data_IF_695967831918
#
_entry.id   IF_695967831918
#
_cell.length_a   1.000
_cell.length_b   1.000
_cell.length_c   1.000
_cell.angle_alpha   90.00
_cell.angle_beta   90.00
_cell.angle_gamma   90.00
#
_symmetry.space_group_name_H-M   'P 1'
#
loop_
_entity.id
_entity.type
_entity.pdbx_description
1 polymer ?
#
# COMPACT_ATOMS: atom_id res chain seq x y z
N UNK A 1 -2.72 8.68 4.36
CA UNK A 1 -2.73 7.60 3.07
C UNK A 1 -3.28 7.51 1.67
N UNK A 2 -2.26 7.42 0.83
CA UNK A 2 -2.37 6.86 -0.41
C UNK A 2 -2.46 6.01 -1.09
N UNK A 3 -3.87 5.41 -1.39
CA UNK A 3 -3.33 4.09 -2.29
C UNK A 3 -5.04 3.79 -3.11
N UNK A 4 -4.81 2.29 -3.50
CA UNK A 4 -6.22 2.16 -3.84
C UNK A 4 -5.67 0.62 -4.16
N UNK A 5 -7.35 0.15 -4.61
CA UNK A 5 -7.42 -1.59 -4.52
C UNK A 5 -6.82 -1.81 -5.60
N UNK A 6 -6.57 -3.17 -5.91
CA UNK A 6 -6.01 -3.53 -7.53
C UNK A 6 -6.26 -5.44 -7.07
N UNK A 7 -6.67 -6.10 -8.06
CA UNK A 7 -6.59 -7.40 -8.30
C UNK A 7 -5.71 -8.24 -7.60
N UNK A 8 -4.76 -7.88 -7.38
CA UNK A 8 -3.87 -8.81 -6.32
C UNK A 8 -3.23 -8.42 -5.44
N UNK A 9 -3.88 -6.81 -4.99
CA UNK A 9 -3.72 -6.29 -3.80
C UNK A 9 -3.63 -5.34 -3.52
N UNK A 10 -2.85 -4.68 -2.74
CA UNK A 10 -3.19 -3.19 -2.40
C UNK A 10 -2.13 -2.15 -2.91
N UNK A 11 -2.04 -1.36 -4.24
CA UNK A 11 -0.62 -0.39 -4.36
C UNK A 11 -0.93 1.02 -3.67
N UNK A 12 0.31 0.39 -2.75
CA UNK A 12 0.61 1.91 -1.88
C UNK A 12 1.38 3.05 -2.01
N UNK A 13 0.93 4.31 -1.59
CA UNK A 13 2.21 4.94 -2.26
C UNK A 13 3.33 5.71 -1.36
N UNK A 14 4.43 5.06 -1.63
CA UNK A 14 5.58 5.04 -0.68
C UNK A 14 7.06 5.76 -1.04
N UNK A 15 7.06 7.30 -0.75
CA UNK A 15 8.92 7.51 -1.42
C UNK A 15 8.36 8.10 -2.49
N UNK A 16 7.41 8.33 -3.30
CA UNK A 16 6.85 8.98 -4.65
C UNK A 16 6.81 7.81 -5.49
N UNK A 17 6.39 7.01 -5.31
CA UNK A 17 5.94 5.56 -6.30
C UNK A 17 5.13 4.76 -5.21
N UNK A 18 4.18 3.97 -6.01
CA UNK A 18 3.58 2.77 -5.89
C UNK A 18 3.81 1.75 -5.24
N UNK A 19 3.82 0.89 -4.64
CA UNK A 19 3.98 -0.77 -4.01
C UNK A 19 3.30 -1.38 -4.23
N UNK A 20 3.26 -2.47 -4.66
CA UNK A 20 2.13 -3.80 -4.15
C UNK A 20 2.36 -4.28 -2.58
N UNK A 21 1.60 -4.28 -1.87
CA UNK A 21 1.40 -5.01 -0.92
C UNK A 21 -0.02 -5.66 -0.67
N UNK A 22 -0.18 -7.06 -0.24
CA UNK A 22 -0.77 -7.85 -0.14
C UNK A 22 -2.38 -7.49 0.44
N UNK A 23 -2.64 -6.65 1.21
CA UNK A 23 -3.65 -5.75 1.85
C UNK A 23 -3.41 -4.31 2.31
N UNK A 24 -4.32 -3.96 2.18
CA UNK A 24 -4.25 -2.94 2.70
C UNK A 24 -3.66 -2.70 4.01
N UNK A 25 -4.14 -3.26 5.14
CA UNK A 25 -4.10 -3.57 6.53
C UNK A 25 -2.19 -3.31 6.47
N UNK A 26 -1.81 -4.76 5.61
CA UNK A 26 -0.21 -4.57 5.08
C UNK A 26 0.64 -2.70 4.94
N UNK A 27 -0.18 -2.51 4.27
CA UNK A 27 0.31 -0.97 3.64
C UNK A 27 0.33 0.45 4.70
N UNK A 28 -1.05 0.18 5.45
CA UNK A 28 -0.58 0.47 6.77
C UNK A 28 0.05 0.52 7.75
N UNK A 29 0.38 -0.63 8.18
CA UNK A 29 1.45 -1.29 8.98
C UNK A 29 2.55 -0.76 8.62
N UNK A 30 2.97 -0.82 7.35
CA UNK A 30 4.21 -0.29 6.61
C UNK A 30 4.50 1.15 7.07
N UNK A 31 3.59 1.85 6.45
CA UNK A 31 3.74 3.13 7.22
C UNK A 31 4.00 4.08 8.43
N UNK A 32 2.80 2.88 9.56
CA UNK A 32 2.87 2.86 10.93
C UNK A 32 4.60 3.03 11.30
N UNK A 33 4.71 2.01 10.88
CA UNK A 33 6.53 1.34 11.51
C UNK A 33 7.40 2.54 11.33
#
# INVERSE_FOLDING_TARGET
>A
MKGYIVDSGYMGYVDGRYELFATEDDYLDYMAA
#
